data_IF_375605660926
#
_entry.id   IF_375605660926
#
_cell.length_a   1.000
_cell.length_b   1.000
_cell.length_c   1.000
_cell.angle_alpha   90.00
_cell.angle_beta   90.00
_cell.angle_gamma   90.00
#
_symmetry.space_group_name_H-M   'P 1'
#
loop_
_entity.id
_entity.type
_entity.pdbx_description
1 polymer ?
#
# COMPACT_ATOMS: atom_id res chain seq x y z
N UNK A 1 -48.28 19.86 -32.44
CA UNK A 1 -48.88 18.46 -31.98
C UNK A 1 -47.21 18.03 -30.63
N UNK A 2 -46.88 18.60 -29.31
CA UNK A 2 -46.03 18.04 -28.75
C UNK A 2 -46.48 16.66 -28.18
N UNK A 3 -45.55 15.87 -28.74
CA UNK A 3 -44.82 14.41 -28.44
C UNK A 3 -44.76 14.58 -27.03
N UNK A 4 -44.86 14.03 -26.28
CA UNK A 4 -44.62 13.66 -24.78
C UNK A 4 -43.85 12.49 -24.57
N UNK A 5 -42.71 12.63 -25.12
CA UNK A 5 -41.88 11.46 -24.75
C UNK A 5 -42.13 11.16 -23.28
N UNK A 6 -42.47 9.88 -23.49
CA UNK A 6 -42.59 9.21 -21.86
C UNK A 6 -41.16 9.31 -21.63
N UNK A 7 -40.78 9.43 -20.48
CA UNK A 7 -39.71 9.19 -19.66
C UNK A 7 -39.58 7.92 -19.35
N UNK A 8 -38.73 6.92 -19.45
CA UNK A 8 -39.00 5.69 -18.72
C UNK A 8 -38.20 5.54 -17.71
N UNK A 9 -39.70 5.51 -16.60
CA UNK A 9 -39.27 5.77 -15.08
C UNK A 9 -37.86 4.49 -14.69
N UNK A 10 -37.84 3.63 -15.33
CA UNK A 10 -36.90 2.65 -14.63
C UNK A 10 -35.04 3.66 -15.37
N UNK A 11 -34.96 3.73 -16.43
CA UNK A 11 -33.61 4.59 -16.74
C UNK A 11 -33.71 5.81 -15.46
N UNK A 12 -34.64 6.54 -15.54
CA UNK A 12 -34.67 7.81 -14.56
C UNK A 12 -34.25 7.01 -12.91
N UNK A 13 -34.53 6.09 -12.56
CA UNK A 13 -33.91 5.49 -10.88
C UNK A 13 -32.69 5.08 -11.18
N UNK A 14 -32.21 3.82 -12.30
CA UNK A 14 -30.78 3.73 -12.79
C UNK A 14 -29.91 5.03 -12.79
N UNK A 15 -30.15 6.02 -13.74
CA UNK A 15 -29.63 7.32 -13.69
C UNK A 15 -29.59 7.88 -12.05
N UNK A 16 -30.65 8.10 -11.24
CA UNK A 16 -30.54 8.09 -9.97
C UNK A 16 -29.57 7.75 -9.17
N UNK A 17 -29.42 6.71 -8.87
CA UNK A 17 -28.43 5.65 -8.28
C UNK A 17 -27.25 5.80 -9.08
N UNK A 18 -26.89 6.01 -10.10
CA UNK A 18 -25.54 6.09 -10.37
C UNK A 18 -24.72 6.98 -10.07
N UNK A 19 -25.74 8.37 -9.91
CA UNK A 19 -25.14 9.50 -9.61
C UNK A 19 -24.98 9.86 -7.95
N UNK A 20 -26.20 8.63 -7.39
CA UNK A 20 -25.53 9.30 -5.86
C UNK A 20 -23.94 8.39 -5.06
N UNK A 21 -24.34 6.74 -5.89
CA UNK A 21 -23.53 6.19 -6.10
C UNK A 21 -21.97 7.48 -6.68
N UNK A 22 -22.06 8.07 -7.40
CA UNK A 22 -20.53 9.62 -7.89
C UNK A 22 -20.53 9.99 -6.81
N UNK A 23 -21.41 10.58 -6.09
CA UNK A 23 -21.83 11.55 -5.15
C UNK A 23 -21.10 10.58 -3.68
N UNK A 24 -21.59 9.29 -3.58
CA UNK A 24 -21.26 8.83 -2.15
C UNK A 24 -19.73 8.70 -2.43
N UNK A 25 -18.92 8.04 -3.66
CA UNK A 25 -17.52 7.88 -3.74
C UNK A 25 -16.82 9.50 -3.29
N UNK A 26 -17.12 10.01 -4.20
CA UNK A 26 -16.72 11.63 -4.21
C UNK A 26 -16.31 12.01 -2.61
N UNK A 27 -17.46 11.66 -2.25
CA UNK A 27 -17.56 12.25 -0.15
C UNK A 27 -16.44 11.03 0.63
N UNK A 28 -16.67 9.84 0.03
CA UNK A 28 -16.08 9.45 0.77
C UNK A 28 -13.93 9.56 0.38
N UNK A 29 -13.82 9.74 -0.71
CA UNK A 29 -12.53 10.66 -1.19
C UNK A 29 -11.97 11.11 -0.32
N UNK A 30 -13.15 12.52 -0.51
CA UNK A 30 -12.64 13.89 0.33
C UNK A 30 -12.34 13.03 1.69
N UNK A 31 -13.10 12.52 2.23
CA UNK A 31 -13.31 12.19 4.06
C UNK A 31 -11.61 11.28 3.79
N UNK A 32 -10.94 9.98 3.02
CA UNK A 32 -10.20 9.74 3.51
C UNK A 32 -8.87 10.48 2.89
N UNK A 33 -9.10 11.45 2.06
CA UNK A 33 -7.69 12.78 1.80
C UNK A 33 -7.86 13.60 2.98
N UNK A 34 -8.99 13.89 3.62
CA UNK A 34 -8.44 14.91 4.82
C UNK A 34 -7.98 14.22 5.87
N UNK A 35 -8.76 12.87 6.39
CA UNK A 35 -7.72 12.07 7.12
C UNK A 35 -6.45 11.95 6.85
N UNK A 36 -6.12 11.57 5.88
CA UNK A 36 -4.64 11.53 5.62
C UNK A 36 -3.60 12.52 5.76
N UNK A 37 -4.41 13.21 4.84
CA UNK A 37 -3.28 14.46 5.65
C UNK A 37 -2.82 14.90 6.72
N UNK A 38 -3.87 15.00 8.07
CA UNK A 38 -4.07 15.01 9.32
C UNK A 38 -2.98 14.05 10.24
N UNK A 39 -3.05 12.81 9.69
CA UNK A 39 -2.49 11.80 10.51
C UNK A 39 -1.24 12.12 9.93
N UNK A 40 -1.02 12.79 8.50
CA UNK A 40 0.48 12.65 8.03
C UNK A 40 1.36 13.56 8.76
N UNK A 41 0.81 14.29 8.93
CA UNK A 41 1.01 15.93 9.71
C UNK A 41 1.87 15.36 11.43
N UNK A 42 0.58 14.51 12.19
CA UNK A 42 1.01 14.33 13.67
C UNK A 42 2.14 12.84 13.46
N UNK A 43 1.98 12.06 12.75
CA UNK A 43 2.70 11.19 13.33
C UNK A 43 3.34 10.65 12.14
N UNK A 44 4.95 9.75 12.17
CA UNK A 44 5.63 9.51 10.80
C UNK A 44 5.58 8.23 10.52
N UNK A 45 5.10 7.22 9.70
CA UNK A 45 4.56 6.03 9.08
C UNK A 45 5.31 5.80 8.64
N UNK A 46 5.83 3.89 8.63
CA UNK A 46 7.03 3.35 7.98
C UNK A 46 5.87 2.23 7.66
N UNK A 47 5.81 1.07 6.49
CA UNK A 47 4.70 0.14 6.28
C UNK A 47 5.91 -0.65 6.00
N UNK A 48 5.44 -1.82 6.14
CA UNK A 48 6.58 -2.93 5.31
C UNK A 48 5.59 -4.33 4.79
N UNK A 49 6.17 -4.51 4.06
CA UNK A 49 5.47 -5.82 2.98
C UNK A 49 6.38 -6.72 2.27
N UNK A 50 5.98 -7.51 2.59
CA UNK A 50 6.46 -8.79 2.00
C UNK A 50 4.99 -9.82 0.53
N UNK A 51 5.44 -10.60 -0.01
CA UNK A 51 4.30 -11.55 -1.32
C UNK A 51 3.34 -11.98 -0.07
N UNK A 52 1.86 -11.72 -0.86
CA UNK A 52 0.55 -12.16 -0.58
C UNK A 52 1.25 -13.61 -0.45
N UNK A 53 2.09 -14.27 -1.26
CA UNK A 53 2.30 -15.93 -1.63
C UNK A 53 3.19 -16.63 -0.76
N UNK A 54 4.34 -15.52 0.29
CA UNK A 54 5.28 -15.70 0.96
C UNK A 54 5.19 -15.50 2.06
N UNK A 55 5.35 -16.56 3.17
CA UNK A 55 5.07 -15.93 4.36
C UNK A 55 6.77 -15.35 4.83
N UNK A 56 7.03 -14.45 5.49
CA UNK A 56 7.82 -13.62 6.00
C UNK A 56 9.04 -14.16 5.03
N UNK A 57 9.49 -12.87 4.48
CA UNK A 57 10.50 -12.30 3.75
C UNK A 57 11.08 -10.93 4.36
N UNK A 58 12.09 -10.58 3.56
CA UNK A 58 12.56 -9.35 4.34
C UNK A 58 12.16 -8.38 4.97
N UNK A 59 10.78 -8.06 4.74
CA UNK A 59 10.01 -7.21 4.99
C UNK A 59 9.57 -7.47 6.57
N UNK A 60 9.10 -8.54 6.48
CA UNK A 60 8.96 -9.48 7.86
C UNK A 60 10.30 -9.07 8.84
N UNK A 61 11.27 -9.35 8.57
CA UNK A 61 12.32 -9.21 9.63
C UNK A 61 13.00 -7.57 9.37
N UNK A 62 12.39 -6.82 8.71
CA UNK A 62 12.75 -5.54 8.78
C UNK A 62 12.12 -5.09 9.65
N UNK A 63 10.47 -5.40 9.39
CA UNK A 63 9.43 -4.87 10.39
C UNK A 63 9.95 -5.12 11.92
N UNK A 64 10.37 -6.55 12.44
CA UNK A 64 10.73 -6.84 13.87
C UNK A 64 12.13 -6.51 14.04
N UNK A 65 13.12 -6.11 13.01
CA UNK A 65 13.88 -5.42 13.43
C UNK A 65 13.29 -3.60 14.17
N UNK A 66 13.19 -3.17 13.40
CA UNK A 66 12.63 -1.87 13.40
C UNK A 66 11.65 -1.34 14.34
N UNK A 67 10.67 -2.11 14.68
CA UNK A 67 9.96 -2.12 15.71
C UNK A 67 9.92 -1.89 17.23
N UNK A 68 11.12 -2.19 17.75
CA UNK A 68 12.49 -1.95 18.62
C UNK A 68 12.77 -0.54 18.91
N UNK A 69 12.71 0.00 18.05
CA UNK A 69 13.54 1.53 18.00
C UNK A 69 11.94 2.51 18.96
N UNK A 70 12.70 3.25 19.56
CA UNK A 70 11.84 3.94 20.47
C UNK A 70 12.23 5.48 19.60
N UNK A 71 11.83 5.74 18.48
CA UNK A 71 12.30 7.02 17.72
C UNK A 71 11.50 7.80 17.14
N UNK A 72 10.07 7.60 17.80
CA UNK A 72 8.62 8.28 17.37
C UNK A 72 8.49 7.55 16.09
N UNK A 73 8.35 6.71 15.25
CA UNK A 73 8.17 6.44 14.24
C UNK A 73 7.44 5.07 14.37
N UNK A 74 5.71 5.18 13.76
CA UNK A 74 4.90 4.41 13.73
C UNK A 74 4.88 3.44 12.75
N UNK A 75 5.61 1.97 12.94
CA UNK A 75 6.17 1.19 12.51
C UNK A 75 4.70 -0.07 11.79
N UNK A 76 4.19 -0.60 10.86
CA UNK A 76 2.75 -1.65 10.78
C UNK A 76 3.13 -2.50 9.18
N UNK A 77 3.19 -3.65 10.04
CA UNK A 77 3.23 -4.77 9.11
C UNK A 77 1.83 -5.31 8.33
N UNK A 78 1.91 -5.11 6.85
CA UNK A 78 0.59 -5.49 5.96
C UNK A 78 0.94 -6.90 6.08
N UNK A 79 -0.54 -7.59 6.17
CA UNK A 79 -0.45 -8.87 6.24
C UNK A 79 -1.70 -9.11 5.09
N UNK A 80 -2.03 -9.99 4.39
CA UNK A 80 -3.15 -10.29 3.12
C UNK A 80 -3.62 -11.37 3.79
N UNK A 81 -3.26 -12.61 4.98
CA UNK A 81 -3.81 -13.51 5.05
C UNK A 81 -3.51 -14.02 6.32
N UNK A 82 -4.59 -14.73 7.36
CA UNK A 82 -4.87 -14.97 8.82
C UNK A 82 -3.84 -15.97 8.94
N UNK A 83 -2.69 -15.49 9.27
CA UNK A 83 -1.82 -16.38 10.75
C UNK A 83 -2.63 -17.50 11.77
N UNK A 84 -2.33 -19.18 11.57
CA UNK A 84 -3.07 -19.52 12.32
C UNK A 84 -2.14 -19.52 13.86
N UNK A 85 -0.79 -19.31 13.67
CA UNK A 85 0.12 -19.54 15.13
C UNK A 85 0.46 -18.10 15.12
N UNK A 86 -0.29 -16.82 15.06
CA UNK A 86 -0.12 -15.20 14.93
C UNK A 86 0.90 -15.24 16.67
N UNK A 87 0.59 -15.86 17.63
CA UNK A 87 1.25 -15.58 18.71
C UNK A 87 2.92 -16.36 18.78
N UNK A 88 2.99 -16.99 18.11
CA UNK A 88 4.58 -17.12 17.50
C UNK A 88 4.94 -16.61 17.04
N UNK A 89 4.85 -15.58 16.17
CA UNK A 89 4.95 -15.45 15.32
C UNK A 89 5.44 -13.36 15.64
N UNK A 90 4.62 -13.03 16.21
CA UNK A 90 4.14 -11.84 16.96
C UNK A 90 4.13 -11.96 18.63
N UNK A 91 4.77 -11.11 18.99
CA UNK A 91 4.86 -10.09 20.91
C UNK A 91 3.11 -9.52 20.54
N UNK A 92 2.41 -9.76 21.59
CA UNK A 92 1.14 -8.90 21.83
C UNK A 92 1.63 -7.43 21.44
N UNK A 93 2.55 -7.22 21.32
CA UNK A 93 2.98 -5.48 21.27
C UNK A 93 2.97 -5.49 19.92
N UNK A 94 3.76 -6.19 19.20
CA UNK A 94 4.41 -6.37 17.64
C UNK A 94 2.64 -6.64 16.77
N UNK A 95 1.69 -6.95 17.56
CA UNK A 95 0.38 -7.35 16.79
C UNK A 95 -0.82 -6.43 16.79
N UNK A 96 -0.09 -5.16 17.87
CA UNK A 96 -0.81 -4.28 17.64
C UNK A 96 -0.70 -3.43 16.41
N UNK A 97 0.56 -3.63 15.96
CA UNK A 97 1.42 -2.88 14.42
C UNK A 97 0.77 -4.07 13.23
N UNK A 98 -0.43 -4.46 13.48
CA UNK A 98 -0.21 -5.72 12.20
C UNK A 98 -1.62 -4.93 11.72
N UNK A 99 -1.52 -4.98 9.92
CA UNK A 99 -2.98 -4.32 9.17
C UNK A 99 -2.75 -5.13 8.26
N UNK A 100 -4.13 -5.30 8.51
CA UNK A 100 -4.87 -6.44 7.15
C UNK A 100 -4.91 -5.74 5.74
N UNK A 101 -4.27 -5.96 4.47
CA UNK A 101 -4.29 -5.56 3.17
C UNK A 101 -5.70 -5.04 2.92
N UNK A 102 -5.69 -4.17 1.81
CA UNK A 102 -7.22 -3.91 1.69
C UNK A 102 -8.09 -2.95 2.90
N UNK A 103 -7.68 -2.76 4.33
CA UNK A 103 -8.24 -2.51 5.20
C UNK A 103 -8.67 -1.05 4.82
N UNK A 104 -9.41 -0.22 5.70
CA UNK A 104 -9.64 1.40 5.99
C UNK A 104 -8.39 1.58 6.42
N UNK A 105 -8.36 0.99 7.80
CA UNK A 105 -6.49 1.36 8.33
C UNK A 105 -5.56 1.82 7.25
N UNK A 106 -5.30 0.49 6.21
CA UNK A 106 -4.56 0.17 5.38
C UNK A 106 -4.60 1.48 4.36
N UNK A 107 -5.51 1.72 4.19
CA UNK A 107 -5.59 2.87 2.97
C UNK A 107 -4.69 4.13 3.44
N UNK A 108 -5.44 3.94 4.46
CA UNK A 108 -5.28 5.64 5.57
C UNK A 108 -3.75 5.78 6.11
N UNK A 109 -2.98 4.49 6.36
CA UNK A 109 -1.68 4.40 6.34
C UNK A 109 -0.99 4.85 5.23
N UNK A 110 -1.38 3.96 4.28
CA UNK A 110 -0.94 3.87 2.95
C UNK A 110 -0.63 5.43 2.47
N UNK A 111 -1.96 6.34 2.62
CA UNK A 111 -1.74 7.49 1.77
C UNK A 111 -0.58 8.46 2.99
N UNK A 112 -0.79 8.03 4.06
CA UNK A 112 0.38 9.01 5.31
C UNK A 112 1.07 8.83 5.55
N UNK A 113 1.98 7.29 4.37
CA UNK A 113 3.49 6.61 4.69
C UNK A 113 4.46 7.89 4.44
N UNK A 114 5.63 7.64 5.15
CA UNK A 114 7.08 8.03 4.58
C UNK A 114 7.95 7.08 3.99
N UNK A 115 7.83 6.55 4.32
CA UNK A 115 8.77 5.40 3.57
C UNK A 115 7.88 3.46 3.30
N UNK A 116 8.44 3.44 2.47
CA UNK A 116 7.47 1.79 2.25
C UNK A 116 8.54 1.19 1.88
N UNK A 117 9.29 0.06 2.89
CA UNK A 117 10.23 -0.96 2.58
C UNK A 117 9.08 -2.50 2.26
N UNK A 118 9.46 -3.12 0.92
CA UNK A 118 8.79 -4.05 0.26
C UNK A 118 9.95 -4.75 -0.01
N UNK A 119 9.43 -6.10 -0.43
CA UNK A 119 10.70 -7.62 -0.80
C UNK A 119 10.01 -7.38 -2.71
N UNK A 120 9.12 -6.60 -3.03
CA UNK A 120 8.27 -6.39 -4.57
C UNK A 120 8.55 -5.83 -4.97
N UNK A 121 9.03 -5.87 -6.70
CA UNK A 121 9.20 -4.96 -7.56
C UNK A 121 7.97 -4.14 -7.48
N UNK A 122 7.48 -2.79 -7.53
CA UNK A 122 6.53 -2.07 -7.97
C UNK A 122 5.08 -1.71 -6.94
N UNK A 123 4.58 -0.65 -7.42
CA UNK A 123 3.94 0.15 -6.08
C UNK A 123 2.50 -0.94 -6.10
N UNK A 124 2.39 -1.25 -7.25
CA UNK A 124 0.84 -2.68 -7.31
C UNK A 124 0.36 -3.49 -6.61
N UNK A 125 1.40 -4.06 -6.15
CA UNK A 125 1.53 -4.90 -4.92
C UNK A 125 1.46 -4.60 -3.09
N UNK A 126 1.79 -3.38 -3.66
CA UNK A 126 1.45 -2.69 -1.72
C UNK A 126 0.42 -1.79 -2.04
N UNK A 127 -0.46 -1.29 -3.09
CA UNK A 127 -0.95 -0.61 -3.00
C UNK A 127 -2.90 -1.22 -2.52
N UNK A 128 -3.42 -0.46 -1.49
CA UNK A 128 -5.02 -0.80 -1.04
C UNK A 128 -5.73 -0.42 -2.30
N UNK A 129 -5.72 -0.35 -3.19
CA UNK A 129 -6.57 0.67 -4.01
C UNK A 129 -7.07 -0.11 -5.28
N UNK A 130 -6.51 -1.51 -5.44
CA UNK A 130 -6.52 -2.66 -6.07
C UNK A 130 -5.71 -2.34 -7.62
N UNK A 131 -6.22 -1.11 -7.86
CA UNK A 131 -5.07 -0.87 -9.29
C UNK A 131 -4.73 1.03 -9.48
N UNK A 132 -3.67 0.89 -10.56
CA UNK A 132 -3.18 2.21 -10.75
C UNK A 132 -4.44 3.08 -10.91
N UNK A 133 -5.54 2.85 -11.20
CA UNK A 133 -7.01 3.79 -11.78
C UNK A 133 -7.68 4.36 -10.13
N UNK A 134 -7.43 3.67 -8.89
CA UNK A 134 -8.16 3.48 -7.73
C UNK A 134 -6.95 4.44 -7.19
N UNK A 135 -6.14 4.54 -7.37
CA UNK A 135 -5.11 5.43 -6.61
C UNK A 135 -4.92 7.40 -7.35
N UNK A 136 -5.67 7.18 -8.79
CA UNK A 136 -5.71 8.48 -9.40
C UNK A 136 -6.09 9.33 -8.26
N UNK A 137 -7.48 9.27 -7.57
CA UNK A 137 -7.96 10.53 -6.62
C UNK A 137 -6.86 10.97 -5.47
N UNK A 138 -6.27 10.01 -5.30
CA UNK A 138 -4.74 10.60 -4.26
C UNK A 138 -3.45 10.63 -4.47
N UNK A 139 -3.59 10.73 -5.72
CA UNK A 139 -1.65 10.78 -6.48
C UNK A 139 -1.15 11.89 -5.76
N UNK A 140 -1.35 12.84 -5.36
CA UNK A 140 -0.97 14.20 -5.29
C UNK A 140 -0.28 13.55 -3.55
N UNK A 141 -1.16 12.60 -2.92
CA UNK A 141 -0.48 12.22 -1.58
C UNK A 141 0.84 11.09 -1.79
N UNK A 142 0.84 10.51 -2.63
CA UNK A 142 1.32 9.60 -2.67
C UNK A 142 3.24 9.50 -3.14
N UNK A 143 3.75 10.85 -1.86
CA UNK A 143 4.84 11.07 -1.42
C UNK A 143 5.64 10.25 -0.85
N UNK A 144 5.89 9.38 -0.89
CA UNK A 144 6.70 7.94 -0.08
C UNK A 144 8.16 7.66 -0.73
N UNK A 145 8.90 7.00 0.38
CA UNK A 145 10.06 6.74 -0.24
C UNK A 145 9.88 5.54 -0.32
N UNK A 146 9.89 4.67 -1.17
CA UNK A 146 10.35 2.85 -1.41
C UNK A 146 11.98 2.58 -1.37
N UNK A 147 11.49 1.22 -0.06
CA UNK A 147 13.41 0.79 0.03
C UNK A 147 12.68 -0.80 -0.41
N UNK A 148 13.17 -1.11 -1.54
CA UNK A 148 13.26 -1.85 -1.71
C UNK A 148 14.31 -3.53 -1.73
N UNK A 149 14.09 -4.45 -0.60
CA UNK A 149 14.93 -5.20 0.52
C UNK A 149 14.64 -6.54 -0.23
N UNK A 150 14.85 -6.89 -1.50
CA UNK A 150 15.18 -8.22 -2.47
C UNK A 150 14.65 -9.24 -1.99
N UNK A 151 14.55 -10.19 -2.41
CA UNK A 151 13.98 -11.72 -1.94
C UNK A 151 15.17 -12.32 -1.38
N UNK A 152 16.30 -12.50 -1.43
CA UNK A 152 17.25 -13.22 -0.98
C UNK A 152 18.47 -12.79 -1.89
N UNK A 153 19.93 -13.18 -2.67
CA UNK A 153 20.67 -12.72 -2.94
C UNK A 153 20.86 -13.35 -4.32
N UNK A 154 20.74 -12.28 -5.69
CA UNK A 154 20.39 -12.24 -6.51
C UNK A 154 22.22 -13.12 -6.93
N UNK A 155 21.53 -14.29 -8.04
CA UNK A 155 22.48 -15.08 -8.24
C UNK A 155 22.82 -15.17 -10.00
N UNK A 156 22.03 -14.66 -10.66
CA UNK A 156 21.30 -14.46 -12.20
C UNK A 156 21.52 -12.72 -12.75
N UNK A 157 21.67 -12.42 -13.42
CA UNK A 157 21.58 -11.10 -14.17
C UNK A 157 20.09 -10.97 -14.55
N UNK A 158 19.44 -9.90 -13.87
CA UNK A 158 18.29 -9.38 -14.24
C UNK A 158 17.89 -8.14 -14.22
N UNK A 159 18.84 -7.40 -15.07
CA UNK A 159 18.95 -6.40 -15.72
C UNK A 159 17.66 -5.95 -16.08
N UNK A 160 16.91 -6.88 -17.01
CA UNK A 160 15.57 -6.47 -17.69
C UNK A 160 14.74 -5.94 -16.44
N UNK A 161 14.27 -6.83 -15.24
CA UNK A 161 13.71 -6.59 -14.10
C UNK A 161 13.93 -5.64 -13.00
N UNK A 162 15.06 -5.32 -13.05
CA UNK A 162 15.49 -4.23 -12.20
C UNK A 162 15.70 -2.76 -13.14
N UNK A 163 16.10 -2.93 -14.13
CA UNK A 163 15.74 -1.89 -14.72
C UNK A 163 15.07 -0.33 -14.29
N UNK A 164 15.43 0.56 -14.48
CA UNK A 164 15.18 2.05 -13.02
C UNK A 164 13.10 2.19 -13.79
N UNK A 165 13.12 1.52 -14.98
CA UNK A 165 11.85 1.60 -16.11
C UNK A 165 10.75 0.85 -14.53
N UNK A 166 11.10 -0.18 -14.53
CA UNK A 166 10.56 -1.31 -13.74
C UNK A 166 10.37 -1.19 -12.17
N UNK A 167 11.80 -1.03 -12.07
CA UNK A 167 12.41 -0.85 -10.35
C UNK A 167 12.21 0.64 -9.95
N UNK A 168 11.07 1.28 -9.56
CA UNK A 168 10.92 2.74 -9.01
C UNK A 168 11.19 2.89 -7.67
N UNK A 169 11.85 2.01 -7.08
CA UNK A 169 12.72 2.28 -5.29
C UNK A 169 13.64 3.19 -5.41
N UNK A 170 13.67 4.41 -4.62
CA UNK A 170 14.30 5.06 -4.26
C UNK A 170 15.73 4.54 -3.77
N UNK A 171 15.11 3.01 -2.45
CA UNK A 171 16.95 3.03 -2.50
C UNK A 171 16.56 0.92 -2.64
N UNK A 172 17.59 0.56 -2.81
CA UNK A 172 17.64 -0.92 -2.90
C UNK A 172 18.61 -1.32 -2.18
N UNK A 173 18.44 -2.43 -0.95
CA UNK A 173 19.15 -3.16 -0.27
C UNK A 173 20.09 -4.34 -0.85
N UNK A 174 20.95 -4.41 -1.01
CA UNK A 174 21.32 -5.50 -1.69
C UNK A 174 22.73 -6.51 -0.31
N UNK A 175 22.28 -7.77 -0.95
CA UNK A 175 23.34 -8.99 -0.05
C UNK A 175 24.76 -8.54 0.28
N UNK A 176 25.36 -8.41 -1.21
CA UNK A 176 26.64 -8.56 -1.33
C UNK A 176 26.81 -7.35 -2.99
N UNK A 177 28.41 -7.03 -2.51
CA UNK A 177 29.16 -5.93 -3.51
C UNK A 177 28.30 -6.09 -4.60
N UNK A 178 28.57 -7.56 -5.46
CA UNK A 178 28.27 -7.88 -6.34
C UNK A 178 27.28 -7.91 -6.97
N UNK A 179 26.30 -7.74 -6.38
CA UNK A 179 24.51 -7.47 -7.01
C UNK A 179 24.71 -6.23 -7.63
N UNK A 180 25.48 -5.50 -7.02
CA UNK A 180 25.32 -3.75 -7.14
C UNK A 180 25.52 -3.95 -9.03
N UNK A 181 26.05 -4.85 -9.75
CA UNK A 181 26.13 -4.64 -10.77
C UNK A 181 24.63 -5.05 -11.64
N UNK A 182 23.57 -5.75 -11.42
CA UNK A 182 22.52 -5.35 -11.55
C UNK A 182 21.57 -4.58 -11.55
N UNK A 183 21.92 -3.62 -11.26
CA UNK A 183 20.86 -2.22 -11.00
C UNK A 183 22.10 -0.92 -11.46
#
# INVERSE_FOLDING_TARGET
GRTLVSRNVDEDEKYRAEREQSKNFKGNVKKLRNAAIEYRRAHKVELYYDLHTVDFDNGYYQFKNDIKHNDGVERYYIYSREYKNIDELFTKDEQAHLVKFGSEKHKLLYLSARVIFTAFYGVTPVSPFGSAAGEVPYADLLDFKTVYLQHGVLHASLRSQNSVERCRADKIVISAPFEKQNY
#
